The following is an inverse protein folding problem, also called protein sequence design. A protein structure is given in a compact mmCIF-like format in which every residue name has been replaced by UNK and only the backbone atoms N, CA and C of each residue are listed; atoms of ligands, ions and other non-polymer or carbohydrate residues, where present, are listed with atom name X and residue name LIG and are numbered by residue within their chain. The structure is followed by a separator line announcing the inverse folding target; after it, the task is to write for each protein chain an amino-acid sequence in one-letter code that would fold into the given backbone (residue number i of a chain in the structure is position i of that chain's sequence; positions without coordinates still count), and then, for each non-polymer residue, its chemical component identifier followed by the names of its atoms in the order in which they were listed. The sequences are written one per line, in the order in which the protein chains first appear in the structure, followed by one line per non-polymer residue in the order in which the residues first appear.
data_IF_642148382208
#
_entry.id   IF_642148382208
#
_cell.length_a   1.000
_cell.length_b   1.000
_cell.length_c   1.000
_cell.angle_alpha   90.00
_cell.angle_beta   90.00
_cell.angle_gamma   90.00
#
_symmetry.space_group_name_H-M   'P 1'
#
loop_
_entity.id
_entity.type
_entity.pdbx_description
1 polymer ?
#
# COMPACT_ATOMS: atom_id res chain seq x y z
N UNK A 1 0.17 2.05 16.01
CA UNK A 1 0.85 1.98 14.81
C UNK A 1 0.10 2.84 13.32
N UNK A 2 0.07 3.88 13.59
CA UNK A 2 -0.72 4.83 12.46
C UNK A 2 0.50 5.24 11.67
N UNK A 3 1.93 5.08 11.77
CA UNK A 3 3.17 5.48 11.02
C UNK A 3 3.08 4.16 9.72
N UNK A 4 2.79 3.38 10.21
CA UNK A 4 3.32 2.09 8.78
C UNK A 4 2.22 2.26 7.67
N UNK A 5 0.59 2.54 8.38
CA UNK A 5 0.01 2.56 7.31
C UNK A 5 -0.39 3.86 6.47
N UNK A 6 -0.08 4.90 7.16
CA UNK A 6 0.27 6.53 6.68
C UNK A 6 1.52 6.68 5.69
N UNK A 7 2.28 5.41 5.87
CA UNK A 7 3.97 5.44 5.09
C UNK A 7 3.27 4.09 4.13
N UNK A 8 2.43 3.37 3.85
CA UNK A 8 2.18 2.91 2.76
C UNK A 8 1.22 3.62 1.91
N UNK A 9 0.45 4.77 2.27
CA UNK A 9 -0.29 5.88 1.44
C UNK A 9 0.62 6.96 1.25
N UNK A 10 1.72 7.25 1.96
CA UNK A 10 2.43 7.88 0.85
C UNK A 10 2.92 7.55 0.19
N UNK A 11 3.84 6.05 -0.01
CA UNK A 11 4.87 5.47 -0.55
C UNK A 11 4.07 5.30 -2.00
N UNK A 12 2.59 5.20 -1.90
CA UNK A 12 1.55 4.68 -2.83
C UNK A 12 1.54 6.26 -3.91
N UNK A 13 1.82 7.02 -3.24
CA UNK A 13 1.73 8.59 -3.66
C UNK A 13 0.37 9.15 -3.43
N UNK A 14 0.38 8.82 -2.20
CA UNK A 14 -0.66 9.26 -1.53
C UNK A 14 -2.69 9.15 -1.45
N UNK A 15 -3.20 9.36 -1.00
CA UNK A 15 -4.48 8.91 -0.93
C UNK A 15 -5.56 9.27 -2.18
N UNK A 16 -5.34 10.27 -2.72
CA UNK A 16 -5.88 10.98 -4.28
C UNK A 16 -5.30 9.84 -5.09
N UNK A 17 -3.78 9.05 -4.87
CA UNK A 17 -3.77 8.15 -6.06
C UNK A 17 -4.10 6.38 -5.26
N UNK A 18 -4.85 6.16 -4.73
CA UNK A 18 -5.21 4.78 -4.11
C UNK A 18 -6.72 4.73 -4.80
N UNK A 19 -6.96 3.92 -5.88
CA UNK A 19 -8.50 3.42 -6.27
C UNK A 19 -8.75 2.94 -5.60
N UNK A 20 -8.18 1.55 -5.01
CA UNK A 20 -9.27 0.80 -4.16
C UNK A 20 -7.74 -0.14 -3.40
N UNK A 21 -7.83 -0.19 -2.59
CA UNK A 21 -7.12 -1.28 -1.54
C UNK A 21 -7.93 -2.46 -0.79
N UNK A 22 -7.24 -3.69 -1.36
CA UNK A 22 -7.53 -5.06 -0.65
C UNK A 22 -6.24 -5.81 -0.17
N UNK A 23 -6.53 -6.48 1.38
CA UNK A 23 -6.11 -7.31 1.82
C UNK A 23 -6.12 -8.74 0.93
N UNK A 24 -4.58 -9.92 0.90
CA UNK A 24 -4.70 -10.99 0.95
C UNK A 24 -4.40 -12.18 2.25
N UNK A 25 -3.79 -12.47 2.28
CA UNK A 25 -2.95 -13.36 3.18
C UNK A 25 -1.71 -12.56 3.72
N UNK A 26 -0.91 -12.37 2.70
CA UNK A 26 0.93 -11.66 3.05
C UNK A 26 0.59 -10.24 2.57
N UNK A 27 -0.20 -10.06 1.52
CA UNK A 27 0.07 -8.89 0.41
C UNK A 27 -1.21 -8.18 0.74
N UNK A 28 -0.82 -6.70 0.19
CA UNK A 28 -1.99 -5.46 -0.25
C UNK A 28 -1.82 -5.30 -1.48
N UNK A 29 -3.01 -5.61 -2.30
CA UNK A 29 -3.44 -5.61 -3.14
C UNK A 29 -4.17 -4.06 -3.81
N UNK A 30 -3.64 -3.41 -4.54
CA UNK A 30 -3.89 -1.90 -4.22
C UNK A 30 -3.95 -0.94 -5.85
N UNK A 31 -4.88 -0.68 -6.06
CA UNK A 31 -5.08 -0.32 -7.76
C UNK A 31 -4.78 1.26 -7.27
N UNK A 32 -3.88 1.99 -8.24
CA UNK A 32 -3.79 3.22 -8.16
C UNK A 32 -3.68 3.93 -9.56
N UNK A 33 -3.88 5.30 -9.46
CA UNK A 33 -4.31 5.54 -10.78
C UNK A 33 -2.88 5.81 -11.48
N UNK A 34 -2.16 6.91 -10.79
CA UNK A 34 -0.93 6.83 -11.88
C UNK A 34 0.14 5.99 -11.21
N UNK A 35 0.95 4.96 -11.75
CA UNK A 35 2.00 3.82 -10.93
C UNK A 35 3.03 4.91 -11.21
N UNK A 36 3.45 6.11 -11.82
CA UNK A 36 4.70 7.04 -11.56
C UNK A 36 4.77 7.13 -10.30
N UNK A 37 3.77 7.78 -9.54
CA UNK A 37 3.45 7.91 -8.52
C UNK A 37 3.99 7.39 -7.13
N UNK A 38 4.25 5.90 -7.18
CA UNK A 38 4.60 5.08 -6.51
C UNK A 38 6.32 4.93 -6.58
N UNK A 39 6.30 4.86 -5.23
CA UNK A 39 7.83 5.06 -4.80
C UNK A 39 7.88 3.84 -3.98
N UNK A 40 8.45 2.49 -4.70
CA UNK A 40 9.32 1.26 -3.94
C UNK A 40 10.02 1.33 -2.90
N UNK A 41 10.80 2.48 -3.18
CA UNK A 41 11.84 2.62 -2.14
C UNK A 41 11.16 2.94 -0.41
N UNK A 42 10.15 4.12 -0.55
CA UNK A 42 9.31 4.33 0.34
C UNK A 42 8.19 3.17 1.43
N UNK A 43 7.96 2.79 0.27
CA UNK A 43 7.11 0.93 0.48
C UNK A 43 8.15 -0.11 1.41
N UNK A 44 9.08 -0.50 0.78
CA UNK A 44 10.50 -0.74 1.30
C UNK A 44 10.79 -0.50 2.83
N UNK A 45 10.73 1.30 3.11
CA UNK A 45 11.22 1.68 4.30
C UNK A 45 9.80 1.80 5.61
N UNK A 46 8.70 1.51 4.80
CA UNK A 46 7.56 1.22 5.63
C UNK A 46 7.69 -0.15 6.15
N UNK A 47 8.39 -1.03 5.94
CA UNK A 47 8.34 -2.50 6.01
C UNK A 47 7.43 -3.81 4.77
N UNK A 48 7.27 -3.04 3.61
CA UNK A 48 7.35 -4.13 2.61
C UNK A 48 8.48 -5.21 2.33
N UNK A 49 8.25 -6.25 2.43
CA UNK A 49 9.19 -7.12 2.10
C UNK A 49 9.46 -6.86 0.54
N UNK A 50 8.43 -6.93 -0.39
CA UNK A 50 7.89 -6.82 -1.52
C UNK A 50 7.37 -6.02 -2.61
N UNK A 51 7.40 -5.07 -3.26
CA UNK A 51 6.54 -4.76 -4.20
C UNK A 51 6.84 -5.07 -5.93
N UNK A 52 5.22 -5.21 -6.05
CA UNK A 52 5.54 -5.88 -7.43
C UNK A 52 4.24 -4.69 -7.77
N UNK A 53 4.91 -4.04 -9.19
CA UNK A 53 3.88 -3.38 -9.84
C UNK A 53 3.20 -3.91 -11.86
N UNK A 54 2.01 -4.10 -11.73
CA UNK A 54 1.50 -4.63 -12.86
C UNK A 54 0.73 -3.68 -13.35
N UNK A 55 1.18 -2.54 -14.21
CA UNK A 55 0.62 -1.44 -14.83
C UNK A 55 -0.03 -0.39 -13.41
N UNK A 56 -1.09 -0.55 -13.15
CA UNK A 56 -1.78 0.04 -12.38
C UNK A 56 -2.10 -0.13 -11.12
N UNK A 57 -1.77 -1.65 -11.09
CA UNK A 57 -2.01 -2.70 -9.71
C UNK A 57 -0.67 -2.86 -9.04
N UNK A 58 -0.81 -2.62 -7.84
CA UNK A 58 0.64 -2.67 -7.06
C UNK A 58 0.20 -3.77 -5.63
N UNK A 59 1.20 -4.50 -5.77
CA UNK A 59 1.05 -5.41 -4.95
C UNK A 59 1.99 -5.25 -3.78
N UNK A 60 1.90 -5.02 -2.23
CA UNK A 60 2.66 -4.82 -1.36
C UNK A 60 2.94 -5.77 0.09
N UNK A 61 3.81 -6.51 -0.29
CA UNK A 61 3.93 -7.72 0.43
C UNK A 61 4.38 -7.62 2.04
N UNK A 62 3.52 -7.48 2.61
CA UNK A 62 3.74 -6.69 4.53
C UNK A 62 3.71 -7.76 5.55
N UNK A 63 3.32 -9.40 5.21
CA UNK A 63 3.12 -10.12 5.66
C UNK A 63 2.08 -10.16 6.74
N UNK A 64 1.74 -11.23 7.63
CA UNK A 64 0.32 -11.81 7.95
C UNK A 64 -0.07 -10.59 8.29
N UNK A 65 0.43 -9.28 8.76
CA UNK A 65 -0.42 -7.97 9.57
C UNK A 65 -0.81 -7.46 8.37
N UNK A 66 -1.22 -7.91 7.15
CA UNK A 66 -1.80 -7.87 5.59
C UNK A 66 -3.46 -6.48 5.85
N UNK A 67 -4.24 -7.55 6.70
CA UNK A 67 -5.84 -7.93 7.11
C UNK A 67 -5.36 -6.07 7.80
N UNK A 68 -5.07 -6.30 8.76
CA UNK A 68 -4.88 -5.03 9.48
C UNK A 68 -4.69 -3.42 8.95
N UNK A 69 -3.77 -3.81 8.17
CA UNK A 69 -2.81 -2.85 7.61
C UNK A 69 -4.18 -1.84 6.62
N UNK A 70 -4.86 -3.13 5.81
CA UNK A 70 -5.54 -2.67 5.02
C UNK A 70 -6.84 -1.68 5.88
N UNK A 71 -7.36 -2.03 6.92
CA UNK A 71 -7.94 -2.04 7.67
C UNK A 71 -7.87 -0.30 8.31
N UNK A 72 -6.54 -0.12 8.67
CA UNK A 72 -5.57 1.08 9.22
C UNK A 72 -5.84 1.81 7.94
N UNK A 73 -5.36 1.42 6.81
CA UNK A 73 -5.30 2.26 5.54
C UNK A 73 -7.02 2.72 5.02
N UNK A 74 -7.95 1.68 5.14
CA UNK A 74 -9.08 2.53 4.89
C UNK A 74 -9.45 3.71 5.78
N UNK A 75 -9.50 3.16 7.03
CA UNK A 75 -9.73 4.64 7.90
C UNK A 75 -8.92 5.82 7.99
N UNK A 76 -7.93 6.02 6.89
CA UNK A 76 -6.64 7.05 7.09
C UNK A 76 -7.81 7.36 5.49
N UNK A 77 -8.39 6.65 4.09
CA UNK A 77 -8.87 7.47 3.58
C UNK A 77 -10.15 7.84 3.49
N UNK A 78 -11.10 7.34 4.38
CA UNK A 78 -12.11 8.02 5.09
C UNK A 78 -11.99 9.63 5.31
#
# INVERSE_FOLDING_TARGET
MADKAAAIVAGLGGPANIEDIEACITRLRTEVADPGLVKEGDLRAAGAHGVLMSGNVVQVVVGPEADTLTDDIKDLLD
#
